data_IF_248361008549
#
_entry.id   IF_248361008549
#
_cell.length_a   1.000
_cell.length_b   1.000
_cell.length_c   1.000
_cell.angle_alpha   90.00
_cell.angle_beta   90.00
_cell.angle_gamma   90.00
#
_symmetry.space_group_name_H-M   'P 1'
#
loop_
_entity.id
_entity.type
_entity.pdbx_description
1 polymer ?
#
# COMPACT_ATOMS: atom_id res chain seq x y z
N UNK A 1 -16.96 18.10 2.98
CA UNK A 1 -17.04 17.45 1.84
C UNK A 1 -17.00 18.91 0.86
N UNK A 2 -16.01 19.08 -0.67
CA UNK A 2 -16.18 19.81 -1.63
C UNK A 2 -16.98 19.36 -2.58
N UNK A 3 -17.88 20.07 -2.86
CA UNK A 3 -18.84 20.15 -4.17
C UNK A 3 -18.54 21.11 -5.77
N UNK A 4 -18.79 20.50 -6.56
CA UNK A 4 -18.52 21.41 -7.64
C UNK A 4 -19.47 21.88 -8.10
N UNK A 5 -20.07 23.08 -9.10
CA UNK A 5 -20.86 23.28 -9.36
C UNK A 5 -20.83 23.78 -10.84
N UNK A 6 -21.12 23.23 -12.00
CA UNK A 6 -21.27 23.56 -13.38
C UNK A 6 -22.19 23.81 -13.69
N UNK A 7 -22.61 25.11 -13.99
CA UNK A 7 -23.72 25.45 -14.33
C UNK A 7 -23.69 27.24 -15.34
N UNK A 8 -24.12 27.33 -16.26
CA UNK A 8 -23.78 28.53 -17.15
C UNK A 8 -24.61 29.59 -16.88
N UNK A 9 -25.69 29.42 -16.26
CA UNK A 9 -26.65 30.22 -15.81
C UNK A 9 -26.34 30.77 -14.06
N UNK A 10 -25.98 32.04 -14.26
CA UNK A 10 -25.29 32.73 -12.68
C UNK A 10 -26.06 33.06 -11.98
N UNK A 11 -27.57 32.41 -12.52
CA UNK A 11 -28.70 32.77 -11.05
C UNK A 11 -28.63 31.35 -10.30
N UNK A 12 -28.97 30.26 -11.36
CA UNK A 12 -29.20 29.21 -11.16
C UNK A 12 -28.08 28.50 -10.09
N UNK A 13 -26.69 28.79 -10.63
CA UNK A 13 -25.47 28.49 -9.80
C UNK A 13 -25.24 29.88 -8.46
N UNK A 14 -25.62 30.47 -8.38
CA UNK A 14 -25.70 31.14 -7.21
C UNK A 14 -26.84 31.30 -6.18
N UNK A 15 -27.86 29.99 -6.93
CA UNK A 15 -28.73 29.69 -6.03
C UNK A 15 -28.44 28.20 -5.04
N UNK A 16 -27.92 27.67 -6.11
CA UNK A 16 -27.39 25.97 -5.73
C UNK A 16 -25.90 26.27 -4.49
N UNK A 17 -25.15 27.37 -4.60
CA UNK A 17 -23.96 27.50 -4.02
C UNK A 17 -24.61 28.05 -2.33
N UNK A 18 -25.67 28.67 -2.35
CA UNK A 18 -25.98 29.64 -1.25
C UNK A 18 -26.79 28.30 -0.32
N UNK A 19 -27.93 27.51 -1.24
CA UNK A 19 -28.52 26.00 -0.57
C UNK A 19 -27.02 25.20 0.22
N UNK A 20 -26.09 24.95 -0.99
CA UNK A 20 -25.05 23.82 -0.01
C UNK A 20 -24.46 24.89 1.34
N UNK A 21 -24.07 25.80 0.86
CA UNK A 21 -22.67 26.42 1.58
C UNK A 21 -23.60 27.00 3.57
N UNK A 22 -25.19 26.85 3.04
CA UNK A 22 -25.81 26.88 4.42
C UNK A 22 -26.20 25.33 5.32
N UNK A 23 -25.74 24.55 4.00
CA UNK A 23 -25.89 23.29 4.45
C UNK A 23 -24.28 22.74 5.13
N UNK A 24 -23.21 23.50 5.16
CA UNK A 24 -21.84 23.35 5.41
C UNK A 24 -20.95 22.79 4.57
N UNK A 25 -20.88 22.71 3.15
CA UNK A 25 -20.72 22.07 2.09
C UNK A 25 -19.41 23.49 1.43
N UNK A 26 -17.91 23.36 1.04
CA UNK A 26 -17.54 23.75 0.40
C UNK A 26 -17.54 23.49 -0.88
N UNK A 27 -18.16 24.83 -2.02
CA UNK A 27 -18.59 25.01 -2.90
C UNK A 27 -17.59 25.58 -4.00
N UNK A 28 -17.49 24.53 -4.87
CA UNK A 28 -16.48 25.25 -6.45
C UNK A 28 -17.34 25.84 -7.07
N UNK A 29 -17.03 26.54 -8.24
CA UNK A 29 -18.13 27.36 -9.09
C UNK A 29 -17.67 26.60 -10.61
N UNK A 30 -17.97 26.92 -11.77
CA UNK A 30 -17.51 26.95 -12.68
C UNK A 30 -18.51 27.07 -13.85
N UNK A 31 -18.29 27.77 -15.05
CA UNK A 31 -19.47 28.36 -15.87
C UNK A 31 -19.74 27.84 -17.19
N UNK A 32 -18.48 26.66 -17.20
CA UNK A 32 -18.69 25.38 -18.36
C UNK A 32 -18.13 24.50 -18.25
N UNK A 33 -18.41 23.81 -19.42
CA UNK A 33 -18.19 22.37 -18.87
C UNK A 33 -16.30 21.69 -19.02
N UNK A 34 -15.57 22.95 -19.73
CA UNK A 34 -14.47 22.51 -19.52
C UNK A 34 -13.40 23.25 -18.48
N UNK A 35 -13.84 23.73 -17.74
CA UNK A 35 -13.43 24.12 -16.81
C UNK A 35 -13.40 23.26 -15.59
N UNK A 36 -14.79 22.35 -15.86
CA UNK A 36 -15.45 21.47 -14.64
C UNK A 36 -14.38 20.35 -15.17
N UNK A 37 -14.06 19.72 -16.09
CA UNK A 37 -13.44 18.71 -16.57
C UNK A 37 -12.19 19.24 -15.68
N UNK A 38 -11.53 20.41 -16.34
CA UNK A 38 -9.71 20.29 -15.45
C UNK A 38 -10.11 19.97 -13.70
N UNK A 39 -10.94 20.68 -13.10
CA UNK A 39 -10.99 20.00 -11.90
C UNK A 39 -11.04 18.70 -11.63
N UNK A 40 -12.18 18.17 -12.28
CA UNK A 40 -12.50 16.75 -11.80
C UNK A 40 -11.11 15.83 -12.18
N UNK A 41 -10.14 16.04 -13.10
CA UNK A 41 -9.21 15.69 -13.09
C UNK A 41 -7.77 15.50 -12.29
N UNK A 42 -7.89 16.77 -11.50
CA UNK A 42 -7.10 17.01 -10.31
C UNK A 42 -6.81 16.11 -9.07
N UNK A 43 -6.21 15.32 -8.25
CA UNK A 43 -6.08 14.47 -7.27
C UNK A 43 -6.43 14.72 -6.18
N UNK A 44 -7.15 15.91 -6.15
CA UNK A 44 -7.82 16.60 -5.04
C UNK A 44 -9.63 16.46 -5.87
N UNK A 45 -10.04 16.51 -6.53
CA UNK A 45 -11.21 16.58 -7.17
C UNK A 45 -12.50 16.40 -6.34
N UNK A 46 -13.31 17.07 -6.00
CA UNK A 46 -14.36 17.07 -5.74
C UNK A 46 -15.26 15.89 -5.76
N UNK A 47 -15.45 15.54 -4.79
CA UNK A 47 -15.90 13.99 -4.24
C UNK A 47 -17.83 13.81 -4.94
N UNK A 48 -18.19 14.78 -5.08
CA UNK A 48 -19.42 15.32 -5.70
C UNK A 48 -19.53 16.22 -6.42
N UNK A 49 -20.36 16.28 -7.88
CA UNK A 49 -20.97 17.52 -8.66
C UNK A 49 -21.87 17.35 -9.24
N UNK A 50 -22.51 18.78 -9.20
CA UNK A 50 -23.49 18.96 -9.92
C UNK A 50 -22.88 19.80 -11.33
N UNK A 51 -23.91 19.17 -11.95
CA UNK A 51 -23.85 19.40 -13.45
C UNK A 51 -24.98 19.68 -14.55
N UNK A 52 -24.49 21.15 -15.07
CA UNK A 52 -25.88 21.50 -16.02
C UNK A 52 -25.60 20.13 -17.36
N UNK A 53 -26.47 20.10 -17.80
CA UNK A 53 -26.62 19.61 -19.87
C UNK A 53 -26.42 20.16 -20.33
N UNK A 54 -26.55 21.95 -20.45
CA UNK A 54 -25.99 22.57 -21.59
C UNK A 54 -25.63 23.16 -20.73
N UNK A 55 -24.10 23.43 -21.55
CA UNK A 55 -23.16 24.27 -20.75
C UNK A 55 -22.73 24.63 -22.46
N UNK A 56 -21.84 26.07 -22.43
CA UNK A 56 -20.35 26.26 -23.32
C UNK A 56 -19.23 25.28 -23.55
N UNK A 57 -18.56 24.75 -24.32
CA UNK A 57 -17.58 24.42 -24.81
C UNK A 57 -17.86 22.97 -24.57
N UNK A 58 -18.12 22.10 -23.67
CA UNK A 58 -17.96 20.66 -23.15
C UNK A 58 -19.43 20.68 -22.49
N UNK A 59 -20.40 20.22 -23.01
CA UNK A 59 -21.67 19.76 -22.64
C UNK A 59 -22.05 18.80 -21.24
N UNK A 60 -22.50 18.50 -20.69
CA UNK A 60 -22.57 18.07 -19.21
C UNK A 60 -22.66 16.25 -19.40
N UNK A 61 -23.07 15.90 -20.50
CA UNK A 61 -23.79 14.60 -21.05
C UNK A 61 -21.79 13.94 -21.67
N UNK A 62 -21.41 14.89 -22.19
CA UNK A 62 -19.71 14.71 -22.35
C UNK A 62 -18.96 14.55 -21.54
N UNK A 63 -18.81 15.51 -20.56
CA UNK A 63 -18.64 15.86 -19.36
C UNK A 63 -18.79 14.82 -18.56
N UNK A 64 -19.56 14.30 -18.21
CA UNK A 64 -20.00 12.83 -17.65
C UNK A 64 -19.23 11.58 -18.73
N UNK A 65 -19.32 11.20 -19.32
CA UNK A 65 -19.01 10.21 -20.55
C UNK A 65 -17.17 10.41 -19.83
N UNK A 66 -16.58 11.33 -20.14
CA UNK A 66 -15.45 11.85 -20.21
C UNK A 66 -15.14 11.57 -18.32
N UNK A 67 -15.37 11.86 -17.32
CA UNK A 67 -15.28 11.59 -16.04
C UNK A 67 -15.70 10.27 -15.84
N UNK A 68 -16.16 9.16 -16.44
CA UNK A 68 -16.43 7.72 -16.48
C UNK A 68 -15.20 6.99 -17.02
N UNK A 69 -15.00 7.73 -17.71
CA UNK A 69 -13.68 7.03 -18.76
C UNK A 69 -12.53 6.89 -17.76
N UNK A 70 -12.47 7.89 -17.12
CA UNK A 70 -11.21 7.90 -15.83
C UNK A 70 -11.09 6.37 -15.14
N UNK A 71 -9.57 5.98 -15.50
CA UNK A 71 -9.65 4.44 -14.11
C UNK A 71 -9.51 5.48 -12.88
N UNK A 72 -10.53 5.25 -12.08
CA UNK A 72 -10.18 5.69 -10.73
C UNK A 72 -10.88 4.92 -9.58
N UNK A 73 -10.77 4.39 -8.28
CA UNK A 73 -11.10 3.32 -7.53
C UNK A 73 -12.46 4.14 -6.91
N UNK A 74 -12.07 6.05 -6.87
CA UNK A 74 -13.32 6.50 -6.51
C UNK A 74 -13.53 7.68 -7.36
N UNK A 75 -14.81 7.48 -8.34
CA UNK A 75 -15.52 7.90 -8.97
C UNK A 75 -16.34 8.84 -8.14
N UNK A 76 -16.74 10.03 -8.77
CA UNK A 76 -17.23 11.36 -7.95
C UNK A 76 -19.01 10.84 -8.37
N UNK A 77 -19.49 11.12 -7.13
CA UNK A 77 -21.01 11.18 -7.39
C UNK A 77 -21.53 12.80 -8.39
N UNK A 78 -21.93 12.20 -9.70
CA UNK A 78 -22.31 12.79 -10.56
C UNK A 78 -23.67 13.55 -10.55
N UNK A 79 -24.69 14.35 -10.23
CA UNK A 79 -26.00 14.92 -10.54
C UNK A 79 -26.21 15.76 -11.37
N UNK A 80 -26.86 15.08 -12.74
CA UNK A 80 -27.09 16.25 -13.99
C UNK A 80 -28.35 16.96 -13.41
N UNK A 81 -28.52 18.20 -14.07
CA UNK A 81 -29.31 19.39 -13.92
C UNK A 81 -29.78 19.21 -15.15
N UNK A 82 -31.19 19.51 -15.26
CA UNK A 82 -31.71 19.69 -16.52
C UNK A 82 -33.17 19.88 -16.34
N UNK A 83 -33.29 20.97 -17.77
CA UNK A 83 -34.50 21.89 -18.23
C UNK A 83 -35.22 20.82 -18.89
N UNK A 84 -35.17 19.25 -19.23
CA UNK A 84 -35.48 18.54 -20.06
C UNK A 84 -36.51 17.68 -19.08
N UNK A 85 -37.64 17.38 -19.23
CA UNK A 85 -38.69 16.89 -18.01
C UNK A 85 -39.03 15.21 -19.22
N UNK A 86 -38.32 15.38 -20.56
CA UNK A 86 -38.80 13.88 -21.22
C UNK A 86 -37.91 13.03 -20.78
N UNK A 87 -38.58 11.87 -20.76
CA UNK A 87 -37.48 10.29 -19.69
C UNK A 87 -36.89 10.37 -20.73
N UNK A 88 -36.25 10.60 -22.36
CA UNK A 88 -35.75 9.94 -23.08
C UNK A 88 -34.17 10.96 -22.69
N UNK A 89 -34.40 11.61 -22.07
CA UNK A 89 -33.14 12.91 -21.96
C UNK A 89 -32.61 12.35 -20.38
N UNK A 90 -33.75 12.23 -19.56
CA UNK A 90 -33.31 11.21 -18.02
C UNK A 90 -32.76 10.31 -18.27
N UNK A 91 -33.43 9.31 -19.44
CA UNK A 91 -32.08 7.84 -19.55
C UNK A 91 -30.98 8.24 -20.19
N UNK A 92 -30.48 9.27 -20.83
CA UNK A 92 -29.94 9.97 -21.82
C UNK A 92 -28.97 9.93 -20.77
N UNK A 93 -28.79 10.40 -19.86
CA UNK A 93 -28.38 11.18 -18.62
C UNK A 93 -27.17 10.14 -17.85
N UNK A 94 -28.23 9.10 -17.32
CA UNK A 94 -27.95 7.85 -16.35
C UNK A 94 -27.47 6.61 -17.35
N UNK A 95 -27.59 6.42 -18.59
CA UNK A 95 -27.25 5.90 -19.57
C UNK A 95 -25.96 6.33 -19.50
N UNK A 96 -25.08 7.50 -19.87
CA UNK A 96 -23.81 8.13 -20.25
C UNK A 96 -23.06 7.96 -18.43
N UNK A 97 -24.20 7.66 -17.43
CA UNK A 97 -23.33 7.13 -16.29
C UNK A 97 -23.51 8.31 -14.69
N UNK A 98 -24.23 9.19 -15.12
CA UNK A 98 -24.89 10.13 -14.11
C UNK A 98 -25.46 9.74 -12.83
N UNK A 99 -25.30 9.69 -11.82
CA UNK A 99 -25.60 8.67 -10.73
C UNK A 99 -27.29 9.22 -10.90
N UNK A 100 -27.48 10.74 -10.69
CA UNK A 100 -29.05 10.98 -10.19
C UNK A 100 -29.04 12.55 -11.38
N UNK A 101 -30.41 12.68 -11.10
CA UNK A 101 -30.38 13.89 -12.19
C UNK A 101 -31.50 14.56 -11.00
N UNK A 102 -31.85 15.95 -11.44
CA UNK A 102 -32.49 17.48 -10.76
C UNK A 102 -33.13 18.18 -11.56
N UNK A 103 -34.20 18.22 -11.91
CA UNK A 103 -35.37 19.44 -12.92
C UNK A 103 -35.28 20.07 -12.29
N UNK A 104 -34.89 21.45 -13.58
CA UNK A 104 -35.17 22.74 -13.22
C UNK A 104 -36.42 22.94 -13.37
N UNK A 105 -37.38 24.19 -12.95
CA UNK A 105 -36.70 24.73 -11.43
C UNK A 105 -36.78 23.72 -10.31
N UNK A 106 -35.62 23.42 -9.66
CA UNK A 106 -35.67 22.84 -8.53
C UNK A 106 -35.66 22.79 -6.91
N UNK A 107 -36.52 22.39 -6.71
CA UNK A 107 -37.16 22.82 -5.07
C UNK A 107 -35.15 22.53 -4.22
N UNK A 108 -35.30 22.76 -2.86
CA UNK A 108 -34.38 23.12 -2.13
C UNK A 108 -34.39 22.31 -1.46
N UNK A 109 -35.45 21.43 -0.99
CA UNK A 109 -35.55 20.32 -0.25
C UNK A 109 -34.98 19.03 -1.39
N UNK A 110 -35.72 18.87 -2.58
CA UNK A 110 -35.12 17.82 -3.49
C UNK A 110 -33.67 18.04 -3.57
N UNK A 111 -33.00 19.50 -3.82
CA UNK A 111 -31.59 19.14 -4.29
C UNK A 111 -30.96 18.46 -2.89
N UNK A 112 -31.08 18.89 -1.06
CA UNK A 112 -31.09 18.41 -0.32
C UNK A 112 -30.93 16.87 0.00
N UNK A 113 -32.19 16.77 -0.39
CA UNK A 113 -32.22 15.47 -0.26
C UNK A 113 -31.17 14.44 -1.43
N UNK A 114 -31.14 14.68 -2.73
CA UNK A 114 -30.38 14.32 -3.39
C UNK A 114 -28.95 14.20 -3.13
N UNK A 115 -28.32 15.48 -2.86
CA UNK A 115 -26.67 15.65 -2.25
C UNK A 115 -26.82 14.75 -0.94
N UNK A 116 -27.43 14.07 -0.14
CA UNK A 116 -27.53 13.65 0.96
C UNK A 116 -27.65 12.17 0.22
N UNK A 117 -28.37 11.69 -0.30
CA UNK A 117 -28.07 10.25 -1.04
C UNK A 117 -26.53 10.47 -1.47
N UNK A 118 -26.25 11.48 -2.35
CA UNK A 118 -24.61 11.26 -2.65
C UNK A 118 -23.94 11.07 -2.57
N UNK A 119 -24.04 12.19 -0.42
CA UNK A 119 -22.86 12.10 0.20
C UNK A 119 -22.44 10.47 1.05
N UNK A 120 -23.99 9.84 1.35
CA UNK A 120 -23.62 8.45 1.69
C UNK A 120 -23.12 7.75 0.59
N UNK A 121 -23.85 7.84 -0.59
CA UNK A 121 -23.09 6.71 -1.88
C UNK A 121 -21.91 6.95 -1.70
N UNK A 122 -20.87 8.24 -1.56
CA UNK A 122 -19.30 8.47 -1.47
C UNK A 122 -19.10 7.90 0.09
N UNK A 123 -19.26 8.11 1.03
CA UNK A 123 -19.14 7.31 2.29
C UNK A 123 -18.58 6.17 2.14
N UNK A 124 -19.69 4.91 1.82
CA UNK A 124 -19.99 4.11 1.45
C UNK A 124 -18.76 3.13 0.74
N UNK A 125 -18.92 4.06 -0.33
CA UNK A 125 -17.42 3.72 -1.34
C UNK A 125 -16.47 3.57 -0.77
N UNK A 126 -15.72 4.85 0.11
CA UNK A 126 -14.34 5.39 1.11
C UNK A 126 -14.55 4.47 2.04
N UNK A 127 -15.41 3.42 2.67
CA UNK A 127 -15.46 2.61 3.22
C UNK A 127 -15.05 1.59 2.77
N UNK A 128 -15.73 1.13 1.90
CA UNK A 128 -15.46 -0.08 0.83
C UNK A 128 -13.78 -0.02 0.56
N UNK A 129 -13.64 1.11 -0.16
CA UNK A 129 -12.33 0.99 -0.37
C UNK A 129 -11.38 1.00 0.58
N UNK A 130 -11.48 1.58 1.89
CA UNK A 130 -10.75 1.38 2.84
C UNK A 130 -10.48 -0.21 3.44
N UNK A 131 -11.95 -0.72 3.39
CA UNK A 131 -11.90 -2.19 4.07
C UNK A 131 -11.17 -2.97 2.97
N UNK A 132 -11.00 -2.40 1.57
CA UNK A 132 -10.24 -3.64 0.78
C UNK A 132 -9.44 -3.38 1.18
N UNK A 133 -8.85 -2.39 1.17
CA UNK A 133 -7.15 -1.98 1.32
C UNK A 133 -6.21 -2.65 2.55
N UNK A 134 -7.09 -2.25 4.25
CA UNK A 134 -7.43 -3.09 5.24
C UNK A 134 -7.47 -4.54 4.75
N UNK A 135 -8.03 -4.97 4.55
CA UNK A 135 -8.02 -6.28 4.15
C UNK A 135 -7.03 -7.31 3.09
N UNK A 136 -6.62 -6.52 1.82
CA UNK A 136 -5.12 -6.82 1.31
C UNK A 136 -3.94 -6.54 2.31
N UNK A 137 -3.98 -5.66 3.05
CA UNK A 137 -2.65 -5.24 4.21
C UNK A 137 -2.65 -6.85 5.09
N UNK A 138 -3.96 -6.63 5.65
CA UNK A 138 -4.02 -8.03 6.75
C UNK A 138 -3.65 -9.35 5.98
N UNK A 139 -4.20 -9.53 4.81
CA UNK A 139 -3.68 -10.50 4.17
C UNK A 139 -2.45 -10.52 3.41
N UNK A 140 -1.16 -9.89 3.87
CA UNK A 140 -0.06 -9.74 3.46
C UNK A 140 0.91 -9.43 4.09
N UNK A 141 0.51 -8.94 5.81
CA UNK A 141 1.56 -8.56 6.66
C UNK A 141 1.28 -9.69 7.33
N UNK A 142 1.95 -9.43 8.62
CA UNK A 142 1.99 -10.31 10.10
C UNK A 142 1.74 -9.26 11.13
N UNK A 143 0.18 -9.38 12.09
CA UNK A 143 0.04 -8.34 12.36
C UNK A 143 0.46 -7.49 13.69
N UNK A 144 1.43 -8.61 14.48
CA UNK A 144 2.29 -7.90 15.26
C UNK A 144 3.38 -6.91 14.46
N UNK A 145 3.85 -7.62 14.19
CA UNK A 145 5.27 -6.94 13.71
C UNK A 145 5.03 -5.50 11.92
N UNK A 146 4.20 -5.81 11.28
CA UNK A 146 3.67 -5.00 10.41
C UNK A 146 4.71 -5.17 8.72
N UNK A 147 5.48 -6.62 9.30
CA UNK A 147 6.27 -7.06 8.06
C UNK A 147 5.49 -7.59 7.11
N UNK A 148 5.73 -7.99 6.17
CA UNK A 148 5.17 -9.35 4.86
C UNK A 148 5.28 -10.52 6.17
N UNK A 149 4.06 -10.87 5.74
CA UNK A 149 3.77 -12.89 6.97
C UNK A 149 4.43 -13.77 5.79
N UNK A 150 4.13 -14.60 6.21
CA UNK A 150 5.19 -15.83 5.78
C UNK A 150 4.74 -15.97 4.15
N UNK A 151 3.40 -15.84 3.50
CA UNK A 151 2.74 -16.45 2.34
C UNK A 151 3.55 -15.05 1.37
N UNK A 152 3.30 -13.87 1.97
CA UNK A 152 3.83 -12.87 1.15
C UNK A 152 5.21 -12.80 0.37
N UNK A 153 6.08 -13.12 1.86
CA UNK A 153 7.29 -12.95 1.53
C UNK A 153 8.22 -14.25 0.81
N UNK A 154 7.25 -15.35 0.34
CA UNK A 154 7.18 -16.31 -0.27
C UNK A 154 7.05 -16.32 -1.74
N UNK A 155 5.75 -15.27 -1.79
CA UNK A 155 5.31 -14.97 -3.19
C UNK A 155 6.42 -13.87 -3.40
N UNK A 156 6.94 -13.31 -2.60
CA UNK A 156 7.90 -12.01 -3.08
C UNK A 156 9.45 -12.86 -3.93
N UNK A 157 9.87 -13.72 -3.14
CA UNK A 157 10.89 -14.46 -3.23
C UNK A 157 11.27 -15.13 -4.95
N UNK A 158 9.32 -15.84 -4.92
CA UNK A 158 9.28 -16.61 -6.42
C UNK A 158 9.82 -14.93 -7.53
N UNK A 159 9.22 -14.16 -7.55
CA UNK A 159 9.31 -13.09 -8.00
C UNK A 159 10.49 -12.94 -8.63
N UNK A 160 11.36 -12.84 -7.53
CA UNK A 160 12.63 -12.36 -7.49
C UNK A 160 13.68 -13.46 -8.11
N UNK A 161 13.48 -14.31 -7.69
CA UNK A 161 14.22 -15.95 -8.07
C UNK A 161 13.37 -15.87 -9.66
N UNK A 162 12.36 -15.47 -10.37
CA UNK A 162 12.09 -15.17 -11.72
C UNK A 162 12.82 -14.18 -12.04
N UNK A 163 13.48 -13.08 -11.30
CA UNK A 163 13.86 -12.40 -12.19
C UNK A 163 15.43 -12.76 -12.28
N UNK A 164 16.10 -13.29 -11.18
CA UNK A 164 17.26 -14.30 -11.64
C UNK A 164 17.46 -14.94 -12.30
N UNK A 165 16.74 -15.72 -12.65
CA UNK A 165 16.64 -16.55 -13.76
C UNK A 165 17.21 -15.50 -14.59
N UNK A 166 16.94 -14.67 -15.13
CA UNK A 166 17.71 -13.28 -16.05
C UNK A 166 18.32 -13.17 -16.13
N UNK A 167 19.48 -13.66 -15.11
CA UNK A 167 20.84 -12.94 -14.46
C UNK A 167 21.04 -12.32 -13.82
N UNK A 168 19.83 -11.86 -12.88
CA UNK A 168 20.38 -11.02 -11.72
C UNK A 168 20.71 -12.17 -10.71
N UNK A 169 21.51 -11.06 -10.33
CA UNK A 169 21.87 -11.84 -8.54
C UNK A 169 20.81 -11.65 -7.70
N UNK A 170 20.87 -13.03 -6.46
CA UNK A 170 19.85 -12.83 -5.77
C UNK A 170 20.00 -13.58 -4.31
N UNK A 171 20.38 -13.23 -3.35
CA UNK A 171 20.72 -13.81 -1.65
C UNK A 171 19.15 -13.86 -0.73
N UNK A 172 18.94 -14.56 -0.21
CA UNK A 172 18.19 -14.48 0.81
C UNK A 172 18.75 -15.20 2.34
N UNK A 173 18.66 -14.44 3.32
CA UNK A 173 18.75 -14.59 4.97
C UNK A 173 17.33 -15.09 5.88
N UNK A 174 18.02 -16.83 6.15
CA UNK A 174 17.08 -16.93 7.08
C UNK A 174 17.92 -16.15 8.60
N UNK A 175 17.07 -15.91 8.92
CA UNK A 175 17.24 -14.94 10.85
C UNK A 175 16.44 -15.60 11.65
N UNK A 176 17.10 -15.76 12.81
CA UNK A 176 16.49 -16.32 14.48
C UNK A 176 16.69 -15.15 15.37
N UNK A 177 15.87 -15.19 16.03
CA UNK A 177 16.47 -14.20 17.74
C UNK A 177 17.09 -15.06 18.58
N UNK A 178 17.94 -14.82 18.83
CA UNK A 178 19.22 -15.73 19.89
C UNK A 178 18.53 -15.54 21.47
N UNK A 179 18.10 -17.16 21.91
CA UNK A 179 17.16 -17.21 23.46
C UNK A 179 15.89 -16.43 23.76
N UNK A 180 15.13 -16.22 22.48
CA UNK A 180 14.09 -15.47 22.69
C UNK A 180 12.95 -16.10 23.90
N UNK A 181 12.86 -17.25 23.61
CA UNK A 181 12.69 -18.23 25.02
C UNK A 181 12.55 -17.70 26.13
N UNK A 182 14.16 -17.25 26.45
CA UNK A 182 14.59 -16.65 27.94
C UNK A 182 14.06 -15.48 28.06
N UNK A 183 13.92 -14.27 27.36
CA UNK A 183 13.27 -13.05 27.42
C UNK A 183 11.70 -13.34 28.00
N UNK A 184 11.12 -14.04 27.14
CA UNK A 184 9.63 -14.64 27.20
C UNK A 184 9.54 -15.19 28.67
N UNK A 185 10.40 -16.37 29.23
CA UNK A 185 10.39 -16.83 30.80
C UNK A 185 10.74 -15.87 31.89
N UNK A 186 11.62 -14.94 31.01
CA UNK A 186 12.00 -13.79 32.17
C UNK A 186 11.10 -12.90 32.38
N UNK A 187 10.48 -12.09 31.19
CA UNK A 187 9.83 -10.69 31.13
C UNK A 187 8.24 -10.74 31.06
N UNK A 188 7.88 -12.09 30.56
CA UNK A 188 6.58 -12.71 30.17
C UNK A 188 6.41 -12.21 28.23
N UNK A 189 5.50 -12.72 27.80
CA UNK A 189 5.18 -13.17 26.13
C UNK A 189 4.98 -11.52 25.42
N UNK A 190 4.87 -10.21 26.51
CA UNK A 190 4.48 -9.11 26.13
C UNK A 190 5.67 -8.10 25.41
N UNK A 191 6.64 -8.90 26.43
CA UNK A 191 7.97 -8.13 26.43
C UNK A 191 9.09 -8.77 25.11
N UNK A 192 8.71 -10.06 24.82
CA UNK A 192 8.87 -10.63 23.95
C UNK A 192 8.06 -10.01 22.48
N UNK A 193 7.03 -9.56 22.15
CA UNK A 193 6.40 -9.12 21.64
C UNK A 193 6.74 -7.61 21.04
N UNK A 194 6.80 -7.10 22.21
CA UNK A 194 8.03 -6.11 22.23
C UNK A 194 9.64 -5.83 21.61
N UNK A 195 10.15 -6.97 21.88
CA UNK A 195 11.22 -7.08 20.98
C UNK A 195 11.46 -7.68 19.64
N UNK A 196 10.20 -8.23 19.13
CA UNK A 196 10.17 -8.58 18.02
C UNK A 196 9.55 -7.18 17.09
N UNK A 197 8.95 -6.70 17.50
CA UNK A 197 8.32 -5.30 17.17
C UNK A 197 9.63 -4.61 16.78
N UNK A 198 10.39 -4.25 17.48
CA UNK A 198 11.78 -3.49 17.81
C UNK A 198 12.62 -3.67 16.98
N UNK A 199 12.84 -5.42 16.32
CA UNK A 199 13.56 -5.71 16.08
C UNK A 199 13.70 -5.56 14.52
N UNK A 200 12.13 -5.77 13.92
CA UNK A 200 10.80 -5.16 12.93
C UNK A 200 11.97 -4.05 12.23
N UNK A 201 11.50 -3.19 12.97
CA UNK A 201 12.03 -1.72 13.03
C UNK A 201 13.46 -1.45 12.72
N UNK A 202 14.16 -2.20 13.30
CA UNK A 202 15.71 -1.91 12.92
C UNK A 202 16.28 -2.57 12.30
N UNK A 203 15.63 -3.86 11.85
CA UNK A 203 15.94 -4.50 10.03
C UNK A 203 15.58 -4.04 9.24
N UNK A 204 14.37 -3.20 9.51
CA UNK A 204 13.89 -2.41 8.20
C UNK A 204 14.58 -0.89 7.50
N UNK A 205 14.68 -0.52 8.98
CA UNK A 205 15.49 0.57 8.71
C UNK A 205 17.09 0.78 8.01
N UNK A 206 17.37 -0.48 7.89
CA UNK A 206 19.20 -0.94 7.68
C UNK A 206 18.79 -1.36 6.50
N UNK A 207 17.79 -2.04 6.17
CA UNK A 207 17.29 -2.48 4.19
C UNK A 207 16.89 -1.32 3.60
N UNK A 208 17.84 -2.06 2.06
CA UNK A 208 17.35 -0.92 1.15
C UNK A 208 15.44 -1.18 0.59
N UNK A 209 15.30 -0.05 -0.16
CA UNK A 209 13.84 -0.36 -0.82
C UNK A 209 13.65 -1.07 -1.89
N UNK A 210 14.57 -1.65 -2.26
CA UNK A 210 14.69 -3.25 -3.18
C UNK A 210 14.86 -4.65 -2.49
N UNK A 211 15.51 -4.34 -1.00
CA UNK A 211 15.13 -5.83 0.01
C UNK A 211 14.12 -5.92 0.35
N UNK A 212 13.32 -6.89 0.97
CA UNK A 212 12.12 -7.46 1.45
C UNK A 212 12.44 -8.10 2.58
N UNK A 213 11.59 -7.88 3.41
CA UNK A 213 11.77 -8.29 5.34
C UNK A 213 10.51 -8.80 4.97
N UNK A 214 10.53 -10.42 5.83
CA UNK A 214 9.24 -11.25 6.53
C UNK A 214 9.06 -11.78 7.50
N UNK A 215 8.43 -11.75 8.66
CA UNK A 215 8.36 -12.30 9.13
C UNK A 215 7.99 -14.13 8.64
N UNK A 216 8.68 -15.08 9.42
CA UNK A 216 8.74 -16.48 8.57
C UNK A 216 8.12 -17.67 9.47
N UNK A 217 7.74 -17.18 10.73
CA UNK A 217 7.62 -17.77 11.78
C UNK A 217 7.24 -16.94 13.32
N UNK A 218 7.41 -18.11 14.42
CA UNK A 218 7.47 -17.16 15.65
C UNK A 218 8.34 -16.16 16.24
N UNK A 219 9.58 -16.31 15.82
CA UNK A 219 11.06 -15.70 15.96
C UNK A 219 12.14 -15.42 14.84
N UNK A 220 11.62 -16.61 13.63
CA UNK A 220 11.96 -16.22 12.44
C UNK A 220 11.47 -15.05 11.27
N UNK A 221 12.77 -14.71 10.36
CA UNK A 221 12.27 -13.76 9.74
C UNK A 221 13.09 -14.18 8.34
N UNK A 222 12.69 -13.57 7.27
CA UNK A 222 13.03 -14.40 5.84
C UNK A 222 13.14 -12.79 5.66
N UNK A 223 15.05 -12.33 4.94
CA UNK A 223 15.17 -11.47 4.41
C UNK A 223 15.72 -11.91 2.60
N UNK A 224 14.78 -11.39 1.42
CA UNK A 224 15.25 -11.09 0.11
C UNK A 224 15.66 -10.12 -0.42
N UNK A 225 16.90 -10.51 -0.80
CA UNK A 225 17.89 -9.38 -1.09
C UNK A 225 18.57 -9.60 -2.87
N UNK A 226 17.93 -8.84 -3.36
CA UNK A 226 18.35 -8.79 -5.06
C UNK A 226 19.88 -8.08 -4.92
N UNK A 227 20.59 -8.81 -5.92
CA UNK A 227 22.05 -8.19 -5.62
C UNK A 227 21.76 -7.00 -6.80
N UNK A 228 22.29 -5.87 -6.95
CA UNK A 228 22.65 -5.18 -8.63
C UNK A 228 24.26 -4.89 -8.59
N UNK A 229 24.56 -4.83 -9.14
CA UNK A 229 25.63 -4.17 -9.75
C UNK A 229 26.92 -4.83 -8.71
N UNK A 230 27.19 -6.40 -8.80
CA UNK A 230 28.26 -7.06 -7.91
C UNK A 230 28.45 -6.43 -6.27
N UNK A 231 27.58 -5.77 -5.89
CA UNK A 231 27.80 -5.41 -4.47
C UNK A 231 27.72 -6.52 -3.49
N UNK A 232 28.79 -7.17 -2.96
CA UNK A 232 28.36 -7.90 -2.03
C UNK A 232 27.35 -8.30 -0.69
N UNK A 233 26.70 -9.20 -0.84
CA UNK A 233 25.93 -9.48 0.14
C UNK A 233 26.55 -9.47 1.41
N UNK A 234 27.57 -10.53 1.51
CA UNK A 234 27.94 -10.64 2.64
C UNK A 234 28.05 -9.11 3.77
N UNK A 235 28.48 -8.06 3.26
CA UNK A 235 28.50 -7.12 4.09
C UNK A 235 26.87 -6.24 4.49
N UNK A 236 25.98 -6.58 3.68
CA UNK A 236 24.62 -6.88 4.37
C UNK A 236 24.50 -7.35 5.49
N UNK A 237 24.26 -8.51 5.33
CA UNK A 237 24.08 -9.86 6.05
C UNK A 237 25.08 -9.17 7.47
N UNK A 238 26.63 -9.06 7.80
CA UNK A 238 26.97 -8.78 8.22
C UNK A 238 27.04 -7.62 9.42
N UNK A 239 26.68 -6.84 8.84
CA UNK A 239 25.90 -5.34 9.18
C UNK A 239 24.98 -5.64 10.07
N UNK A 240 23.72 -6.31 9.82
CA UNK A 240 22.58 -6.39 10.10
C UNK A 240 22.71 -7.70 11.27
N UNK A 241 23.50 -7.96 11.34
CA UNK A 241 23.50 -9.05 12.60
C UNK A 241 24.61 -8.31 13.78
N UNK A 242 25.50 -7.32 13.50
CA UNK A 242 26.50 -6.49 14.36
C UNK A 242 25.80 -5.43 14.50
N UNK A 243 24.65 -4.89 13.79
CA UNK A 243 23.68 -3.42 14.20
C UNK A 243 22.39 -4.47 15.55
N UNK A 244 22.11 -5.09 15.12
CA UNK A 244 20.84 -5.82 16.29
C UNK A 244 22.06 -6.17 17.73
N UNK A 245 23.41 -6.43 17.58
CA UNK A 245 23.74 -7.29 18.44
C UNK A 245 24.16 -5.56 19.27
N UNK A 246 24.67 -4.81 18.82
CA UNK A 246 24.78 -2.67 19.74
C UNK A 246 24.08 -2.43 19.65
N UNK A 247 22.75 -2.56 19.14
CA UNK A 247 21.17 -1.53 19.59
C UNK A 247 20.55 -2.14 20.13
N UNK A 248 20.54 -1.76 21.85
CA UNK A 248 19.73 -2.45 23.04
C UNK A 248 18.09 -2.09 22.48
N UNK A 249 16.99 -2.89 22.27
CA UNK A 249 15.83 -2.82 22.20
C UNK A 249 14.84 -2.09 23.45
N UNK A 250 14.50 -1.05 22.91
CA UNK A 250 13.93 -0.31 24.19
C UNK A 250 12.25 -1.29 24.59
N UNK A 251 12.05 -1.45 25.67
CA UNK A 251 10.50 -2.44 26.14
C UNK A 251 10.37 -1.50 27.74
N UNK A 252 9.13 -2.20 28.28
CA UNK A 252 8.63 -1.60 29.32
C UNK A 252 9.28 -2.38 30.09
N UNK A 253 10.24 -2.92 30.00
CA UNK A 253 10.95 -3.53 31.21
C UNK A 253 12.46 -2.55 31.18
N UNK A 254 12.58 -1.37 30.39
CA UNK A 254 14.06 -1.64 29.99
C UNK A 254 14.62 -1.43 28.81
N UNK A 255 15.70 -1.45 28.46
CA UNK A 255 16.19 -1.73 27.08
C UNK A 255 16.60 -3.17 27.11
N UNK A 256 16.75 -4.05 26.37
CA UNK A 256 17.41 -5.49 26.34
C UNK A 256 18.70 -5.85 24.95
N UNK A 257 19.23 -5.79 25.56
CA UNK A 257 20.09 -6.51 24.54
C UNK A 257 19.56 -7.74 24.18
N UNK A 258 19.76 -7.92 22.49
CA UNK A 258 19.54 -9.45 21.63
C UNK A 258 20.77 -9.49 20.91
N UNK A 259 20.78 -11.11 20.35
CA UNK A 259 21.53 -11.04 19.36
C UNK A 259 20.75 -11.45 18.06
N UNK A 260 21.37 -11.91 17.59
CA UNK A 260 20.35 -12.39 15.58
C UNK A 260 21.78 -13.45 15.15
N UNK A 261 20.96 -14.73 15.09
CA UNK A 261 21.90 -15.35 14.21
C UNK A 261 21.19 -15.82 12.67
N UNK A 262 22.32 -15.81 11.86
CA UNK A 262 21.69 -15.32 10.05
C UNK A 262 22.45 -16.70 9.19
N UNK A 263 21.39 -17.23 8.63
CA UNK A 263 21.86 -18.44 7.77
C UNK A 263 21.55 -17.65 6.00
N UNK A 264 22.62 -17.82 5.50
CA UNK A 264 22.74 -16.77 4.08
C UNK A 264 22.93 -17.91 3.05
N UNK A 265 22.17 -18.16 1.77
CA UNK A 265 21.91 -18.81 0.88
C UNK A 265 22.27 -17.89 -0.74
N UNK A 266 22.99 -17.92 -1.90
CA UNK A 266 22.72 -17.08 -2.76
C UNK A 266 21.90 -18.28 -3.72
N UNK A 267 21.16 -17.43 -4.41
CA UNK A 267 20.24 -18.17 -5.46
C UNK A 267 21.07 -18.51 -6.56
N UNK A 268 20.83 -19.89 -7.31
CA UNK A 268 21.41 -20.83 -8.13
C UNK A 268 20.20 -21.08 -9.12
N UNK A 269 20.53 -20.90 -10.58
CA UNK A 269 19.66 -21.32 -11.52
C UNK A 269 18.72 -22.40 -11.51
N UNK A 270 19.38 -23.50 -10.97
CA UNK A 270 19.36 -25.11 -10.24
C UNK A 270 17.69 -25.14 -9.61
N UNK A 271 18.25 -24.10 -8.59
CA UNK A 271 17.35 -24.45 -6.89
C UNK A 271 15.97 -23.69 -7.61
N UNK A 272 14.95 -24.49 -6.70
CA UNK A 272 13.76 -24.39 -6.38
C UNK A 272 13.65 -23.62 -5.74
N UNK A 273 12.02 -23.47 -4.85
CA UNK A 273 12.28 -22.36 -3.45
C UNK A 273 12.61 -23.19 -2.51
N UNK A 274 12.68 -24.91 -1.97
CA UNK A 274 12.35 -25.08 -1.34
C UNK A 274 13.79 -25.53 -0.94
N UNK A 275 14.46 -25.94 -1.91
CA UNK A 275 15.99 -26.03 -2.13
C UNK A 275 16.85 -24.98 -1.64
N UNK A 276 16.46 -23.50 -2.05
CA UNK A 276 17.16 -22.31 -1.45
C UNK A 276 16.99 -22.26 -0.14
N UNK A 277 15.59 -22.40 0.43
CA UNK A 277 15.22 -21.85 1.38
C UNK A 277 16.16 -22.85 2.82
N UNK A 278 16.33 -24.10 1.83
CA UNK A 278 16.84 -25.35 3.25
C UNK A 278 18.26 -24.87 2.93
N UNK A 279 18.72 -24.51 2.19
CA UNK A 279 20.27 -23.97 1.98
C UNK A 279 20.47 -23.06 3.17
N UNK A 280 19.80 -22.21 3.25
CA UNK A 280 19.55 -20.78 4.06
C UNK A 280 19.25 -21.48 5.49
N UNK A 281 18.26 -22.64 5.73
CA UNK A 281 18.03 -22.94 7.13
C UNK A 281 18.74 -23.76 7.87
N UNK A 282 19.87 -24.54 6.51
CA UNK A 282 21.33 -25.21 6.89
C UNK A 282 22.06 -24.24 7.19
N UNK A 283 22.55 -23.39 6.85
CA UNK A 283 23.48 -22.17 7.81
C UNK A 283 22.89 -21.51 8.36
N UNK A 284 21.94 -21.61 8.80
CA UNK A 284 21.43 -20.69 9.97
C UNK A 284 21.42 -21.83 11.25
N UNK A 285 21.35 -22.81 11.09
CA UNK A 285 21.51 -24.10 12.02
C UNK A 285 23.11 -24.09 12.71
N UNK A 286 23.65 -24.03 11.57
CA UNK A 286 25.14 -24.23 11.74
C UNK A 286 25.96 -22.32 12.77
N UNK A 287 24.79 -21.43 12.21
CA UNK A 287 25.18 -20.48 12.79
C UNK A 287 25.00 -20.49 14.24
N UNK A 288 23.53 -20.72 14.64
CA UNK A 288 23.32 -21.47 15.91
C UNK A 288 24.32 -22.34 16.82
N UNK A 289 24.37 -23.94 16.18
CA UNK A 289 25.65 -24.56 16.76
C UNK A 289 26.97 -23.93 16.87
N UNK A 290 27.22 -23.10 16.19
CA UNK A 290 28.92 -22.84 16.51
C UNK A 290 28.65 -21.34 17.16
N UNK A 291 27.50 -21.22 18.03
CA UNK A 291 27.34 -20.11 19.54
C UNK A 291 26.77 -18.77 19.08
N UNK A 292 26.15 -18.93 17.84
CA UNK A 292 25.21 -17.99 17.89
C UNK A 292 25.96 -16.68 17.31
N UNK A 293 25.04 -15.63 17.32
CA UNK A 293 25.30 -13.94 17.09
C UNK A 293 26.42 -13.73 15.67
N UNK A 294 25.78 -14.54 14.62
CA UNK A 294 26.89 -14.30 13.59
C UNK A 294 25.97 -14.82 12.52
N UNK A 295 26.65 -14.61 10.84
CA UNK A 295 26.33 -15.16 10.02
C UNK A 295 27.21 -16.34 9.32
N UNK A 296 26.52 -17.27 8.55
CA UNK A 296 26.90 -18.30 8.21
C UNK A 296 26.51 -18.23 6.86
N UNK A 297 27.30 -18.58 5.84
CA UNK A 297 27.01 -18.85 4.64
C UNK A 297 26.82 -19.82 4.17
N UNK A 298 25.73 -20.40 3.06
CA UNK A 298 25.59 -21.81 2.33
C UNK A 298 26.99 -21.59 1.47
N UNK A 299 27.62 -22.76 1.36
CA UNK A 299 28.84 -23.05 0.46
C UNK A 299 27.75 -22.78 -0.94
N UNK A 300 28.42 -21.77 -2.04
CA UNK A 300 28.50 -21.57 -3.17
C UNK A 300 29.41 -22.43 -3.95
N UNK A 301 28.32 -24.06 -4.57
CA UNK A 301 28.66 -24.20 -6.02
C UNK A 301 29.95 -23.77 -6.00
N UNK A 302 31.17 -24.53 -6.59
CA UNK A 302 32.10 -23.45 -7.57
C UNK A 302 31.94 -22.37 -8.15
N UNK A 303 31.83 -20.78 -7.73
CA UNK A 303 32.13 -19.77 -8.02
C UNK A 303 33.68 -19.41 -6.87
N UNK A 304 34.58 -19.05 -8.17
CA UNK A 304 35.87 -18.90 -7.57
C UNK A 304 36.16 -17.89 -6.18
N UNK A 305 36.39 -18.72 -5.32
CA UNK A 305 37.20 -17.79 -3.87
C UNK A 305 38.03 -16.31 -4.23
N UNK A 306 37.98 -16.68 -5.68
CA UNK A 306 39.32 -15.16 -6.57
C UNK A 306 38.51 -13.75 -6.63
N UNK A 307 36.71 -13.61 -5.97
CA UNK A 307 36.08 -13.14 -6.45
C UNK A 307 35.78 -12.13 -4.22
N UNK A 308 36.32 -13.13 -3.86
CA UNK A 308 35.80 -12.93 -2.34
C UNK A 308 36.70 -11.60 -1.24
N UNK A 309 38.01 -11.75 -2.34
CA UNK A 309 39.47 -11.25 -1.72
C UNK A 309 39.97 -9.85 -1.85
N UNK A 310 38.90 -9.36 -3.22
CA UNK A 310 39.37 -7.75 -3.99
C UNK A 310 38.52 -7.16 -3.97
N UNK A 311 38.51 -6.26 -2.52
CA UNK A 311 38.18 -4.78 -2.57
C UNK A 311 38.54 -4.42 -1.34
#
# INVERSE_FOLDING_TARGET
>A
MRILIADDDCTSRAVLAAVLQKNGFEVLQTTNGAEAWQLLQQPQAPALAILDWVMPELDGLELVRRVRALATDRPPYLIMLTSRCAKVDVIAGLDAGANDYLTKPFDSGELRARVAVGRRMIELQEALVRSKELLAHQATHDALTGLYNRRAILARLQDEMARAQRGAALAIGSCDIDHLKRINDSYGHQTGDEVLCGLARLLTEQLRPFDSLGRFGGEEFLIVAPIKNGTCHVALFDRLCRQVANTPIVTRNGPLALTLSIGVACYRPTDDLDQLLARADAALYRAKEQGRNRVIYAACGEMDEATLIKS
#
